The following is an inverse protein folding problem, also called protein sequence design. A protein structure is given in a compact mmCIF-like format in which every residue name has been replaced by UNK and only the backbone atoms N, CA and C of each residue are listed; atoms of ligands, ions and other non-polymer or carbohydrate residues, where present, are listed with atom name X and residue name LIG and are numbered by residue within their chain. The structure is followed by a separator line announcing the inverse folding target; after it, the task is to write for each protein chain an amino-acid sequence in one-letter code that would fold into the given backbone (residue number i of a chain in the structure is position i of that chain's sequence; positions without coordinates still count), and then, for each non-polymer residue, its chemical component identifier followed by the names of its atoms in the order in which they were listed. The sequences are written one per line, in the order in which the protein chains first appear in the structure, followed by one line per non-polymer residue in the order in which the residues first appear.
data_IF_205989835737
#
_entry.id   IF_205989835737
#
_cell.length_a   1.000
_cell.length_b   1.000
_cell.length_c   1.000
_cell.angle_alpha   90.00
_cell.angle_beta   90.00
_cell.angle_gamma   90.00
#
_symmetry.space_group_name_H-M   'P 1'
#
loop_
_entity.id
_entity.type
_entity.pdbx_description
1 polymer ?
#
# COMPACT_ATOMS: atom_id res chain seq x y z
N UNK A 1 40.54 -11.84 22.97
CA UNK A 1 39.38 -12.31 23.79
C UNK A 1 38.28 -12.30 22.56
N UNK A 2 37.61 -13.37 21.66
CA UNK A 2 36.35 -13.72 21.24
C UNK A 2 35.13 -13.19 22.19
N UNK A 3 34.86 -12.05 21.84
CA UNK A 3 33.34 -11.72 22.94
C UNK A 3 31.86 -12.73 21.69
N UNK A 4 31.81 -13.50 22.69
CA UNK A 4 30.50 -14.45 22.57
C UNK A 4 29.53 -13.67 22.81
N UNK A 5 28.62 -13.30 22.10
CA UNK A 5 27.59 -12.92 22.10
C UNK A 5 26.29 -14.00 22.72
N UNK A 6 25.13 -14.05 23.67
CA UNK A 6 24.38 -14.77 23.41
C UNK A 6 23.16 -15.26 22.84
N UNK A 7 22.42 -16.16 22.33
CA UNK A 7 21.36 -16.63 21.42
C UNK A 7 20.08 -15.48 21.22
N UNK A 8 19.58 -15.31 20.66
CA UNK A 8 18.26 -14.57 20.47
C UNK A 8 17.38 -15.30 20.75
N UNK A 9 16.58 -14.21 22.06
CA UNK A 9 15.94 -14.30 22.36
C UNK A 9 14.94 -13.60 23.29
N UNK A 10 13.81 -12.68 22.03
CA UNK A 10 13.21 -11.73 23.00
C UNK A 10 12.30 -12.42 23.89
N UNK A 11 11.84 -11.64 24.39
CA UNK A 11 10.29 -12.10 25.65
C UNK A 11 9.48 -11.31 24.68
N UNK A 12 8.27 -12.49 25.34
CA UNK A 12 6.84 -12.69 24.51
C UNK A 12 6.44 -11.40 25.07
N UNK A 13 5.83 -10.44 23.99
CA UNK A 13 4.52 -9.22 24.46
C UNK A 13 3.44 -9.48 23.91
N UNK A 14 2.45 -8.39 24.53
CA UNK A 14 0.74 -8.40 23.64
C UNK A 14 1.28 -6.73 23.06
N UNK A 15 1.28 -7.37 21.50
CA UNK A 15 0.94 -6.10 20.59
C UNK A 15 -0.13 -5.56 20.52
N UNK A 16 -0.81 -4.75 20.89
CA UNK A 16 -1.97 -3.77 20.96
C UNK A 16 -1.48 -2.47 20.48
N UNK A 17 -0.77 -1.94 19.84
CA UNK A 17 -0.21 -0.66 19.07
C UNK A 17 -0.92 -0.93 16.88
N UNK A 18 -0.30 0.09 16.47
CA UNK A 18 -1.21 0.05 15.17
C UNK A 18 -0.25 -0.77 14.64
N UNK A 19 1.18 -1.67 15.02
CA UNK A 19 1.76 -2.55 14.12
C UNK A 19 2.68 -2.70 14.96
N UNK A 20 3.56 -3.68 14.56
CA UNK A 20 3.32 -4.88 13.75
C UNK A 20 2.32 -5.25 15.03
N UNK A 21 1.53 -6.26 14.27
CA UNK A 21 0.77 -7.24 15.39
C UNK A 21 1.18 -8.68 15.32
N UNK A 22 0.68 -9.58 16.63
CA UNK A 22 1.68 -10.38 17.22
C UNK A 22 0.93 -11.61 16.17
N UNK A 23 2.34 -12.62 15.74
CA UNK A 23 2.27 -13.31 14.91
C UNK A 23 1.80 -14.71 15.27
N UNK A 24 0.94 -15.27 14.42
CA UNK A 24 0.84 -17.17 14.96
C UNK A 24 1.78 -17.56 14.47
N UNK A 25 1.66 -18.77 16.13
CA UNK A 25 2.66 -19.83 16.16
C UNK A 25 2.59 -20.59 14.96
N UNK A 26 1.40 -20.49 14.00
CA UNK A 26 1.57 -21.21 12.75
C UNK A 26 2.41 -20.94 11.62
N UNK A 27 2.44 -19.50 11.48
CA UNK A 27 3.01 -18.63 11.04
C UNK A 27 4.53 -18.52 10.90
N UNK A 28 5.31 -18.19 12.22
CA UNK A 28 6.37 -18.71 12.97
C UNK A 28 7.07 -19.84 12.45
N UNK A 29 6.36 -21.10 12.57
CA UNK A 29 6.72 -22.55 12.35
C UNK A 29 7.09 -22.57 10.69
N UNK A 30 6.17 -22.02 9.65
CA UNK A 30 6.31 -21.91 8.40
C UNK A 30 7.62 -21.08 7.94
N UNK A 31 8.01 -20.33 8.75
CA UNK A 31 9.14 -19.12 8.44
C UNK A 31 10.30 -19.96 8.84
N UNK A 32 10.42 -21.26 9.91
CA UNK A 32 11.32 -22.32 10.03
C UNK A 32 11.16 -23.26 9.25
N UNK A 33 10.65 -23.66 8.02
CA UNK A 33 10.92 -24.46 7.08
C UNK A 33 12.06 -24.22 5.90
N UNK A 34 12.61 -25.29 5.86
CA UNK A 34 13.84 -25.32 4.95
C UNK A 34 13.57 -23.94 3.64
N UNK A 35 14.53 -23.65 2.95
CA UNK A 35 14.78 -22.83 1.80
C UNK A 35 14.69 -23.37 0.56
N UNK A 36 13.39 -23.13 0.02
CA UNK A 36 13.75 -23.54 -1.61
C UNK A 36 14.61 -23.33 -2.72
N UNK A 37 14.80 -23.55 -3.66
CA UNK A 37 15.35 -22.89 -4.91
C UNK A 37 14.29 -22.17 -5.57
N UNK A 38 14.55 -20.85 -6.01
CA UNK A 38 13.71 -20.09 -7.18
C UNK A 38 12.82 -20.56 -7.98
N UNK A 39 13.19 -21.35 -8.48
CA UNK A 39 12.53 -22.39 -9.99
C UNK A 39 11.99 -24.11 -9.24
N UNK A 40 12.02 -24.28 -8.00
CA UNK A 40 11.36 -25.42 -7.57
C UNK A 40 9.90 -25.57 -7.96
N UNK A 41 9.47 -26.76 -8.19
CA UNK A 41 7.95 -26.68 -8.82
C UNK A 41 7.03 -26.62 -7.58
N UNK A 42 7.53 -27.27 -6.19
CA UNK A 42 7.23 -26.90 -5.00
C UNK A 42 7.15 -25.17 -4.57
N UNK A 43 8.51 -24.46 -4.97
CA UNK A 43 8.23 -22.93 -4.71
C UNK A 43 6.94 -22.27 -5.87
N UNK A 44 6.90 -22.95 -6.86
CA UNK A 44 5.48 -21.99 -7.98
C UNK A 44 4.44 -21.96 -7.19
N UNK A 45 4.28 -23.89 -7.12
CA UNK A 45 2.64 -23.57 -6.65
C UNK A 45 2.44 -23.20 -5.44
N UNK A 46 3.32 -22.55 -4.55
CA UNK A 46 3.13 -22.10 -3.42
C UNK A 46 2.90 -20.67 -4.03
N UNK A 47 3.67 -20.24 -4.71
CA UNK A 47 3.58 -18.43 -5.74
C UNK A 47 2.12 -18.17 -5.91
N UNK A 48 1.84 -19.52 -6.67
CA UNK A 48 0.17 -19.88 -7.56
C UNK A 48 -0.71 -19.48 -6.21
N UNK A 49 -0.76 -20.39 -5.14
CA UNK A 49 -1.61 -20.41 -4.16
C UNK A 49 -1.49 -19.17 -3.64
N UNK A 50 -0.53 -18.47 -3.37
CA UNK A 50 -0.43 -17.52 -2.61
C UNK A 50 -1.36 -16.37 -3.20
N UNK A 51 -0.96 -16.14 -4.83
CA UNK A 51 -2.04 -15.33 -5.46
C UNK A 51 -3.12 -15.79 -5.78
N UNK A 52 -3.85 -16.39 -5.58
CA UNK A 52 -5.01 -16.86 -5.23
C UNK A 52 -5.45 -16.46 -4.18
N UNK A 53 -4.81 -17.05 -3.09
CA UNK A 53 -5.57 -16.29 -1.67
C UNK A 53 -5.60 -15.02 -1.47
N UNK A 54 -4.53 -14.06 -2.12
CA UNK A 54 -4.40 -12.55 -2.06
C UNK A 54 -5.59 -12.03 -2.90
N UNK A 55 -6.17 -12.74 -4.11
CA UNK A 55 -7.14 -12.44 -4.80
C UNK A 55 -8.56 -12.61 -4.50
N UNK A 56 -8.82 -13.65 -3.61
CA UNK A 56 -10.07 -13.66 -2.25
C UNK A 56 -9.68 -12.66 -1.14
N UNK A 57 -8.13 -12.27 -0.72
CA UNK A 57 -8.12 -11.36 0.32
C UNK A 57 -8.73 -9.88 -0.43
N UNK A 58 -8.60 -9.39 -1.31
CA UNK A 58 -8.65 -8.43 -2.17
C UNK A 58 -10.17 -8.28 -2.70
N UNK A 59 -10.91 -9.60 -2.48
CA UNK A 59 -12.43 -9.76 -3.39
C UNK A 59 -12.01 -9.16 -5.00
N UNK A 60 -11.07 -9.42 -5.71
CA UNK A 60 -10.34 -9.20 -7.18
C UNK A 60 -10.44 -10.94 -8.08
N UNK A 61 -10.46 -10.48 -9.71
CA UNK A 61 -10.63 -11.53 -10.59
C UNK A 61 -8.88 -11.23 -11.13
N UNK A 62 -8.32 -10.20 -10.89
CA UNK A 62 -7.62 -9.56 -11.36
C UNK A 62 -6.11 -10.50 -11.77
N UNK A 63 -6.01 -11.17 -12.59
CA UNK A 63 -4.93 -12.08 -12.99
C UNK A 63 -3.32 -11.82 -12.56
N UNK A 64 -3.00 -10.28 -12.80
CA UNK A 64 -2.23 -9.77 -11.99
C UNK A 64 -2.12 -8.92 -11.01
N UNK A 65 -2.09 -10.28 -9.73
CA UNK A 65 -1.63 -10.02 -8.42
C UNK A 65 -1.06 -11.07 -7.56
N UNK A 66 0.11 -10.31 -7.25
CA UNK A 66 1.20 -10.54 -6.35
C UNK A 66 1.82 -10.08 -5.29
N UNK A 67 2.49 -10.98 -4.25
CA UNK A 67 3.78 -9.96 -3.32
C UNK A 67 4.42 -9.31 -3.95
N UNK A 68 4.69 -7.75 -3.30
CA UNK A 68 6.25 -7.75 -3.21
C UNK A 68 6.93 -7.98 -2.00
N UNK A 69 8.41 -8.25 -2.33
CA UNK A 69 9.23 -8.96 -1.63
C UNK A 69 9.78 -7.26 -0.86
N UNK A 70 8.72 -6.98 0.18
CA UNK A 70 9.10 -5.81 0.73
C UNK A 70 8.43 -5.44 1.92
N UNK A 71 8.19 -4.20 2.93
CA UNK A 71 7.19 -3.58 3.87
C UNK A 71 5.93 -3.18 3.16
N UNK A 72 5.30 -2.93 3.73
CA UNK A 72 3.93 -2.17 2.96
C UNK A 72 4.24 -0.65 2.13
N UNK A 73 5.33 -0.07 2.56
CA UNK A 73 5.25 1.17 1.79
C UNK A 73 6.19 0.70 0.34
N UNK A 74 6.70 -0.41 0.47
CA UNK A 74 7.35 -0.86 -0.90
C UNK A 74 6.01 -1.31 -1.75
N UNK A 75 5.13 -1.74 -1.30
CA UNK A 75 3.91 -2.22 -2.10
C UNK A 75 3.48 -0.93 -2.54
N UNK A 76 2.76 0.55 -1.98
CA UNK A 76 3.00 1.65 -2.62
C UNK A 76 3.60 2.14 -3.54
N UNK A 77 5.30 2.46 -2.96
CA UNK A 77 6.02 2.81 -4.23
C UNK A 77 6.09 1.26 -5.64
N UNK A 78 6.08 0.43 -5.32
CA UNK A 78 5.44 -0.52 -6.58
C UNK A 78 4.81 0.18 -7.55
N UNK A 79 3.53 0.55 -7.41
CA UNK A 79 2.68 0.95 -7.36
C UNK A 79 2.54 2.35 -8.16
N UNK A 80 3.33 3.46 -8.00
CA UNK A 80 3.97 4.71 -8.02
C UNK A 80 5.12 4.33 -8.97
N UNK A 81 6.54 3.69 -8.89
CA UNK A 81 7.45 3.91 -9.86
C UNK A 81 6.92 2.88 -11.43
N UNK A 82 5.87 2.82 -11.07
CA UNK A 82 5.27 1.48 -12.64
C UNK A 82 4.46 2.52 -12.95
N UNK A 83 3.70 3.44 -12.76
CA UNK A 83 2.57 4.01 -12.89
C UNK A 83 2.81 5.32 -13.14
N UNK A 84 3.70 5.98 -13.01
CA UNK A 84 4.15 7.33 -13.22
C UNK A 84 5.53 7.49 -14.49
N UNK A 85 5.62 8.63 -14.64
CA UNK A 85 6.83 9.14 -15.44
C UNK A 85 6.74 10.22 -15.15
N UNK A 86 8.11 10.83 -15.29
CA UNK A 86 8.59 11.89 -15.12
C UNK A 86 7.66 13.66 -15.57
N UNK A 87 6.86 14.16 -15.17
CA UNK A 87 6.42 14.99 -15.56
C UNK A 87 4.56 14.83 -15.40
N UNK A 88 3.87 13.48 -15.51
CA UNK A 88 2.70 12.73 -15.22
C UNK A 88 2.20 13.54 -14.06
N UNK A 89 0.69 14.30 -14.18
CA UNK A 89 -0.27 14.57 -13.25
C UNK A 89 -0.32 13.61 -12.42
N UNK A 90 -0.66 13.79 -10.65
CA UNK A 90 -1.01 12.88 -9.68
C UNK A 90 -1.36 14.03 -9.13
N UNK A 91 -2.61 13.34 -8.33
CA UNK A 91 -3.59 14.03 -7.64
C UNK A 91 -3.03 13.22 -5.69
N UNK A 92 -2.64 13.09 -4.90
CA UNK A 92 -2.25 12.87 -3.46
C UNK A 92 -3.75 13.37 -2.74
N UNK A 93 -4.11 12.51 -2.07
CA UNK A 93 -5.07 12.70 -0.33
C UNK A 93 -3.84 12.45 0.24
N UNK A 94 -3.95 14.10 1.48
CA UNK A 94 -3.39 14.12 2.61
C UNK A 94 -4.00 14.00 3.74
N UNK A 95 -4.52 13.46 4.44
CA UNK A 95 -5.40 13.10 6.04
C UNK A 95 -4.86 12.64 6.88
N UNK A 96 -2.97 12.38 6.82
CA UNK A 96 -2.39 11.85 7.60
C UNK A 96 -0.98 11.38 7.10
N UNK A 97 -0.28 10.22 7.98
CA UNK A 97 0.96 9.99 7.15
C UNK A 97 1.53 9.39 6.42
N UNK A 98 0.63 8.72 5.84
CA UNK A 98 0.99 7.44 4.44
C UNK A 98 0.29 8.45 3.18
N UNK A 99 -0.34 9.05 3.37
CA UNK A 99 -1.14 10.24 2.53
C UNK A 99 -0.02 10.62 2.01
N UNK A 100 0.77 11.84 3.18
CA UNK A 100 2.07 12.42 3.11
C UNK A 100 3.41 11.82 2.34
N UNK A 101 3.39 10.29 2.86
CA UNK A 101 4.34 9.71 2.12
C UNK A 101 4.13 9.08 0.63
N UNK A 102 3.04 8.96 0.54
CA UNK A 102 2.81 8.65 -0.84
C UNK A 102 3.09 10.07 -1.84
N UNK A 103 2.33 11.23 -1.64
CA UNK A 103 3.35 12.56 -1.86
C UNK A 103 4.63 12.32 -1.79
N UNK A 104 5.66 12.27 -0.97
CA UNK A 104 6.61 12.35 -0.95
C UNK A 104 7.55 11.23 -2.52
N UNK A 105 7.09 10.28 -2.40
CA UNK A 105 7.26 8.85 -3.30
C UNK A 105 6.81 9.60 -4.69
N UNK A 106 5.86 9.75 -5.21
CA UNK A 106 5.33 10.32 -6.36
C UNK A 106 6.48 11.52 -6.97
N UNK A 107 6.85 12.79 -5.84
CA UNK A 107 7.48 13.89 -6.42
C UNK A 107 9.11 13.27 -6.64
N UNK A 108 9.36 11.88 -5.79
CA UNK A 108 10.53 11.36 -6.06
C UNK A 108 10.70 10.54 -7.67
N UNK A 109 9.69 10.08 -8.11
CA UNK A 109 9.56 9.64 -9.07
C UNK A 109 9.40 10.64 -10.41
N UNK A 110 9.25 12.13 -10.18
CA UNK A 110 8.80 13.60 -10.67
C UNK A 110 7.51 13.23 -11.32
N UNK A 111 6.45 12.78 -10.73
CA UNK A 111 5.23 13.79 -11.06
C UNK A 111 4.97 14.80 -10.41
N UNK A 112 3.87 15.38 -11.45
CA UNK A 112 3.52 16.87 -10.80
C UNK A 112 2.38 16.70 -10.02
N UNK A 113 2.77 16.69 -8.92
CA UNK A 113 2.10 16.33 -7.61
C UNK A 113 1.04 17.43 -7.31
N UNK A 114 -0.34 17.14 -7.00
CA UNK A 114 -1.56 18.11 -6.92
C UNK A 114 -1.69 17.31 -5.31
N UNK A 115 -1.95 17.89 -4.24
CA UNK A 115 -2.49 17.37 -3.41
C UNK A 115 -3.90 18.42 -2.61
N UNK A 116 -4.89 17.42 -2.14
CA UNK A 116 -6.51 17.61 -1.60
C UNK A 116 -5.73 17.56 0.02
N UNK A 117 -6.11 17.96 0.93
CA UNK A 117 -5.66 17.84 2.24
C UNK A 117 -6.66 17.79 3.14
N UNK A 118 -6.64 17.50 3.83
CA UNK A 118 -7.76 17.36 5.25
C UNK A 118 -7.42 17.38 6.39
N UNK A 119 -7.96 18.41 7.48
CA UNK A 119 -7.35 18.11 8.99
C UNK A 119 -7.77 16.33 9.25
N UNK A 120 -6.63 16.26 9.92
CA UNK A 120 -5.98 15.01 10.82
C UNK A 120 -7.13 13.98 11.60
N UNK A 121 -7.42 12.88 11.22
CA UNK A 121 -9.01 12.57 11.84
C UNK A 121 -10.09 13.14 10.92
N UNK A 122 -9.87 13.76 9.75
CA UNK A 122 -11.11 13.85 9.02
C UNK A 122 -10.68 12.97 7.90
N UNK A 123 -12.12 12.55 7.18
CA UNK A 123 -11.36 12.02 5.76
C UNK A 123 -11.63 13.13 4.55
N UNK A 124 -11.61 12.75 3.95
CA UNK A 124 -11.63 13.33 2.31
C UNK A 124 -13.17 13.38 1.92
N UNK A 125 -13.31 15.00 1.44
CA UNK A 125 -14.21 15.48 1.11
C UNK A 125 -14.51 15.24 -0.69
N UNK A 126 -15.43 14.35 -0.89
CA UNK A 126 -15.74 13.66 -2.26
C UNK A 126 -15.62 15.19 -3.55
N UNK A 127 -16.61 16.25 -2.73
CA UNK A 127 -16.43 18.07 -3.47
C UNK A 127 -15.27 17.89 -3.53
N UNK A 128 -14.00 17.73 -2.82
CA UNK A 128 -12.68 18.57 -2.93
C UNK A 128 -12.23 17.91 -4.10
N UNK A 129 -12.37 16.24 -4.43
CA UNK A 129 -11.96 15.53 -4.98
C UNK A 129 -12.47 15.82 -6.45
N UNK A 130 -13.54 16.15 -6.74
CA UNK A 130 -13.97 16.61 -7.95
C UNK A 130 -14.11 17.93 -8.78
N UNK A 131 -13.96 18.76 -7.80
CA UNK A 131 -12.88 20.06 -7.86
C UNK A 131 -11.85 20.13 -8.31
N UNK A 132 -10.67 18.66 -7.44
CA UNK A 132 -9.48 18.75 -7.86
C UNK A 132 -9.26 17.95 -9.25
N UNK A 133 -10.16 17.10 -9.66
CA UNK A 133 -9.80 16.52 -10.81
C UNK A 133 -10.32 17.32 -11.95
N UNK A 134 -11.61 18.05 -11.66
CA UNK A 134 -11.64 19.31 -12.95
C UNK A 134 -10.55 20.62 -12.82
N UNK A 135 -9.62 20.68 -11.85
CA UNK A 135 -8.43 21.79 -11.79
C UNK A 135 -7.63 21.07 -12.80
N UNK A 136 -7.07 20.00 -12.64
CA UNK A 136 -6.47 19.08 -12.92
C UNK A 136 -6.46 18.08 -14.17
N UNK A 137 -6.91 18.11 -14.97
CA UNK A 137 -7.51 17.49 -16.37
C UNK A 137 -6.71 16.68 -17.11
N UNK A 138 -5.59 16.58 -16.68
CA UNK A 138 -4.49 15.44 -17.16
C UNK A 138 -3.61 14.49 -16.61
N UNK A 139 -4.90 14.35 -15.02
CA UNK A 139 -4.72 13.74 -13.56
C UNK A 139 -4.60 12.39 -14.23
N UNK A 140 -2.92 11.35 -14.52
CA UNK A 140 -3.01 10.39 -14.76
C UNK A 140 -3.18 9.22 -13.65
N UNK A 141 -3.26 9.33 -12.52
CA UNK A 141 -3.00 9.09 -11.08
C UNK A 141 -3.58 9.45 -9.83
N UNK A 142 -4.65 9.28 -9.22
CA UNK A 142 -5.20 9.12 -7.90
C UNK A 142 -5.20 8.37 -6.90
N UNK A 143 -4.37 8.84 -5.78
CA UNK A 143 -3.53 8.44 -4.81
C UNK A 143 -4.46 8.70 -3.30
N UNK A 144 -5.10 7.65 -2.77
CA UNK A 144 -5.74 7.96 -1.50
C UNK A 144 -5.56 7.04 -0.62
N UNK A 145 -5.28 6.98 0.59
CA UNK A 145 -5.39 6.15 1.98
C UNK A 145 -6.66 5.26 2.32
N UNK A 146 -7.09 4.05 2.57
CA UNK A 146 -8.55 3.79 2.62
C UNK A 146 -8.46 3.76 4.01
N UNK A 147 -6.73 3.12 5.11
CA UNK A 147 -7.34 2.89 6.36
C UNK A 147 -6.06 3.86 6.74
N UNK A 148 -6.06 5.74 7.35
CA UNK A 148 -5.40 5.89 8.04
C UNK A 148 -4.87 5.80 8.96
N UNK A 149 -3.85 4.75 9.24
CA UNK A 149 -3.76 4.28 10.79
C UNK A 149 -3.32 5.21 11.91
N UNK A 150 -2.18 6.20 11.08
CA UNK A 150 -2.32 7.58 12.10
C UNK A 150 -2.76 8.50 12.58
N UNK A 151 -4.21 8.23 12.51
CA UNK A 151 -5.34 9.18 12.55
C UNK A 151 -6.63 8.11 13.08
N UNK A 152 -6.83 6.92 12.23
CA UNK A 152 -7.52 6.00 12.66
C UNK A 152 -9.22 6.45 12.07
N UNK A 153 -8.63 6.87 10.87
CA UNK A 153 -9.87 7.43 9.64
C UNK A 153 -9.93 6.08 9.03
N UNK A 154 -11.29 5.72 8.55
CA UNK A 154 -11.20 5.06 7.41
C UNK A 154 -12.67 5.73 6.36
N UNK A 155 -11.58 5.87 5.39
CA UNK A 155 -12.31 6.72 3.68
C UNK A 155 -13.23 6.22 3.69
N UNK A 156 -14.37 6.33 2.84
CA UNK A 156 -15.25 5.26 1.95
C UNK A 156 -15.06 5.76 0.30
N UNK A 157 -14.70 4.85 -0.10
CA UNK A 157 -13.87 4.99 -1.29
C UNK A 157 -15.04 4.83 -2.46
N UNK A 158 -16.48 4.99 -2.61
CA UNK A 158 -17.40 4.36 -3.88
C UNK A 158 -17.54 5.51 -4.78
N UNK A 159 -18.11 6.69 -3.80
CA UNK A 159 -18.00 7.80 -4.54
C UNK A 159 -16.64 8.26 -5.05
N UNK A 160 -15.63 8.54 -4.14
CA UNK A 160 -14.54 8.44 -4.65
C UNK A 160 -13.65 8.02 -5.99
N UNK A 161 -14.18 6.53 -6.25
CA UNK A 161 -13.68 5.73 -7.02
C UNK A 161 -14.50 6.09 -8.34
N UNK A 162 -15.88 6.27 -8.41
CA UNK A 162 -16.53 6.64 -9.56
C UNK A 162 -16.41 8.04 -10.14
N UNK A 163 -15.75 9.03 -9.51
CA UNK A 163 -15.40 10.43 -9.70
C UNK A 163 -13.78 10.58 -10.28
N UNK A 164 -13.32 9.24 -9.77
CA UNK A 164 -11.89 9.14 -10.53
C UNK A 164 -12.03 8.74 -12.09
N UNK A 165 -12.38 7.12 -11.75
CA UNK A 165 -13.43 6.77 -12.98
C UNK A 165 -13.79 7.63 -14.20
N UNK A 166 -14.67 8.53 -13.87
CA UNK A 166 -15.32 9.29 -14.70
C UNK A 166 -14.24 10.28 -15.41
N UNK A 167 -13.49 10.62 -14.59
CA UNK A 167 -11.83 11.41 -15.03
C UNK A 167 -11.51 10.59 -16.04
N UNK A 168 -11.45 9.08 -16.39
CA UNK A 168 -10.26 8.41 -17.18
C UNK A 168 -9.25 8.40 -16.10
N UNK A 169 -8.66 8.47 -14.87
CA UNK A 169 -7.79 8.38 -14.18
C UNK A 169 -7.50 7.27 -13.46
N UNK A 170 -6.70 6.72 -13.35
CA UNK A 170 -5.53 5.60 -12.31
C UNK A 170 -6.56 5.79 -10.70
N UNK A 171 -6.83 4.65 -9.96
CA UNK A 171 -7.30 5.28 -8.56
C UNK A 171 -5.73 3.73 -8.21
N UNK A 172 -5.43 4.89 -7.25
CA UNK A 172 -3.79 3.73 -6.34
C UNK A 172 -4.37 4.18 -4.79
N UNK A 173 -5.03 2.93 -4.18
CA UNK A 173 -5.80 2.94 -2.70
C UNK A 173 -4.69 2.30 -2.16
N UNK A 174 -4.12 3.01 -1.02
CA UNK A 174 -3.46 2.09 0.53
C UNK A 174 -4.12 1.97 1.19
#
# INVERSE_FOLDING_TARGET
MTQTFGALNPPQRVLMGPGPSDVSARILRALAAPTLGHLDPEYLTIMDETRQMLRQVFQTKNEMTIAISGTGSAGMEACVCNLIEPGDEMIVCVNGVFGGRMKDVAQRYGAAVHTIEAEWGRGIDPQQVAESLKQHPRTKVFGIVHAETSTGEQQPLEEISQLVHDHGALLLVD
#
